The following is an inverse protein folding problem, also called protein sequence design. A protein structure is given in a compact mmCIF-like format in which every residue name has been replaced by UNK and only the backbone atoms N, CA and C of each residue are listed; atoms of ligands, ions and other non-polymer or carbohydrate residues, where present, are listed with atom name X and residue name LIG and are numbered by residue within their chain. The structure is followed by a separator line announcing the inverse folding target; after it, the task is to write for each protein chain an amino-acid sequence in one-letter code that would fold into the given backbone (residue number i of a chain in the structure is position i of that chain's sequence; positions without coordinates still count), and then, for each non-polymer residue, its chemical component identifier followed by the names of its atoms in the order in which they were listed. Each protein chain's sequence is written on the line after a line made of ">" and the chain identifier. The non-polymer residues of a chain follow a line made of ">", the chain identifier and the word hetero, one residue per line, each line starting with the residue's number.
data_IF_491603464551
#
_entry.id   IF_491603464551
#
_cell.length_a   1.000
_cell.length_b   1.000
_cell.length_c   1.000
_cell.angle_alpha   90.00
_cell.angle_beta   90.00
_cell.angle_gamma   90.00
#
_symmetry.space_group_name_H-M   'P 1'
#
loop_
_entity.id
_entity.type
_entity.pdbx_description
1 polymer ?
#
# COMPACT_ATOMS: atom_id res chain seq x y z
N UNK A 1 -14.82 12.28 -18.71
CA UNK A 1 -14.19 11.73 -19.32
C UNK A 1 -12.85 10.77 -18.50
N UNK A 2 -12.86 9.67 -18.34
CA UNK A 2 -11.46 9.06 -17.70
C UNK A 2 -10.62 9.22 -18.49
N UNK A 3 -9.50 9.33 -18.35
CA UNK A 3 -7.91 9.75 -19.24
C UNK A 3 -7.48 8.27 -18.99
N UNK A 4 -6.96 7.49 -20.35
CA UNK A 4 -6.67 6.52 -20.68
C UNK A 4 -5.60 6.28 -19.93
N UNK A 5 -5.63 4.49 -19.55
CA UNK A 5 -4.34 4.43 -18.24
C UNK A 5 -4.33 4.88 -16.71
N UNK A 6 -4.60 5.65 -16.55
CA UNK A 6 -5.44 6.20 -15.19
C UNK A 6 -6.35 5.20 -14.41
N UNK A 7 -5.78 4.27 -13.46
CA UNK A 7 -7.36 3.49 -12.46
C UNK A 7 -6.86 4.49 -11.07
N UNK A 8 -8.10 4.15 -10.16
CA UNK A 8 -8.51 4.11 -9.18
C UNK A 8 -8.44 3.39 -7.96
N UNK A 9 -7.79 3.88 -6.71
CA UNK A 9 -8.64 3.14 -5.35
C UNK A 9 -9.73 3.96 -4.88
N UNK A 10 -11.02 3.06 -4.10
CA UNK A 10 -11.69 3.76 -3.61
C UNK A 10 -11.61 3.40 -2.21
N UNK A 11 -11.75 4.22 -1.02
CA UNK A 11 -11.96 3.66 0.00
C UNK A 11 -11.77 4.69 0.94
N UNK A 12 -11.86 4.42 2.33
CA UNK A 12 -11.89 5.16 3.57
C UNK A 12 -10.42 4.64 4.73
N UNK A 13 -9.61 5.20 4.22
CA UNK A 13 -8.05 5.69 5.09
C UNK A 13 -8.43 6.09 6.72
N UNK A 14 -7.31 4.95 7.65
CA UNK A 14 -7.45 5.47 9.13
C UNK A 14 -7.84 6.87 9.65
N UNK A 15 -7.88 8.40 8.76
CA UNK A 15 -7.71 9.45 8.86
C UNK A 15 -8.80 9.43 9.28
N UNK A 16 -9.90 9.11 8.29
CA UNK A 16 -11.30 9.28 8.74
C UNK A 16 -12.31 8.56 9.42
N UNK A 17 -11.83 7.62 10.24
CA UNK A 17 -12.44 6.48 11.12
C UNK A 17 -13.44 7.40 11.98
N UNK A 18 -13.10 8.63 12.69
CA UNK A 18 -14.17 9.20 13.32
C UNK A 18 -15.34 10.02 12.58
N UNK A 19 -15.06 10.23 11.09
CA UNK A 19 -15.90 10.75 10.38
C UNK A 19 -16.25 10.20 8.84
N UNK A 20 -16.43 8.81 8.82
CA UNK A 20 -16.11 8.30 7.18
C UNK A 20 -17.54 8.57 6.63
N UNK A 21 -18.27 9.63 7.18
CA UNK A 21 -19.57 10.30 6.55
C UNK A 21 -20.74 9.16 6.80
N UNK A 22 -22.36 9.75 6.56
CA UNK A 22 -23.13 8.69 6.43
C UNK A 22 -23.51 7.83 5.36
N UNK A 23 -23.49 6.24 5.50
CA UNK A 23 -23.75 5.55 4.49
C UNK A 23 -22.41 5.45 3.43
N UNK A 24 -21.43 5.41 4.33
CA UNK A 24 -19.95 5.34 3.46
C UNK A 24 -19.60 4.14 2.50
N UNK A 25 -20.11 2.87 3.16
CA UNK A 25 -19.80 1.73 2.40
C UNK A 25 -20.87 1.76 1.08
N UNK A 26 -22.18 2.32 1.31
CA UNK A 26 -22.76 2.30 -0.19
C UNK A 26 -21.99 3.26 -1.03
N UNK A 27 -21.31 4.51 -0.97
CA UNK A 27 -21.08 5.28 -1.49
C UNK A 27 -19.51 4.67 -1.88
N UNK A 28 -19.01 4.27 -1.06
CA UNK A 28 -17.77 2.90 -2.15
C UNK A 28 -18.21 1.96 -2.83
N UNK A 29 -19.14 1.56 -2.46
CA UNK A 29 -19.82 0.55 -3.68
C UNK A 29 -20.74 1.00 -4.70
N UNK A 30 -20.86 2.16 -4.58
CA UNK A 30 -21.17 2.85 -5.53
C UNK A 30 -19.89 3.29 -6.76
N UNK A 31 -19.19 3.66 -6.14
CA UNK A 31 -17.83 3.87 -7.02
C UNK A 31 -17.37 2.70 -7.65
N UNK A 32 -17.46 1.39 -6.86
CA UNK A 32 -16.60 0.40 -7.40
C UNK A 32 -17.25 0.06 -8.57
N UNK A 33 -18.12 0.49 -9.26
CA UNK A 33 -19.15 0.43 -10.47
C UNK A 33 -18.31 1.23 -11.72
N UNK A 34 -17.61 1.64 -11.16
CA UNK A 34 -16.92 2.59 -12.66
C UNK A 34 -15.96 1.46 -12.88
N UNK A 35 -16.01 1.25 -14.43
CA UNK A 35 -14.89 0.45 -15.25
C UNK A 35 -13.07 0.84 -14.96
N UNK A 36 -13.01 1.78 -14.23
CA UNK A 36 -11.51 2.50 -13.91
C UNK A 36 -11.41 2.56 -12.60
N UNK A 37 -11.91 1.95 -11.68
CA UNK A 37 -11.74 1.72 -10.46
C UNK A 37 -11.39 0.03 -10.55
N UNK A 38 -10.02 -0.17 -9.94
CA UNK A 38 -9.67 -1.50 -9.83
C UNK A 38 -9.78 -1.99 -8.52
N UNK A 39 -9.62 -1.30 -7.33
CA UNK A 39 -8.96 -1.68 -6.36
C UNK A 39 -9.84 -1.25 -5.06
N UNK A 40 -10.09 -1.48 -3.82
CA UNK A 40 -10.63 -1.06 -2.52
C UNK A 40 -9.40 -0.42 -1.74
N UNK A 41 -9.30 1.11 -1.33
CA UNK A 41 -8.78 1.32 -0.73
C UNK A 41 -8.22 2.96 -1.14
N UNK A 42 -7.41 3.54 -0.12
CA UNK A 42 -6.78 3.40 0.77
C UNK A 42 -7.61 3.14 1.96
N UNK A 43 -7.12 1.53 2.77
CA UNK A 43 -7.81 1.25 4.17
C UNK A 43 -6.89 0.74 4.84
N UNK A 44 -7.31 0.45 6.01
CA UNK A 44 -6.33 -0.19 7.21
C UNK A 44 -5.90 0.57 8.54
N UNK A 45 -4.99 -0.11 9.04
CA UNK A 45 -4.68 0.80 10.60
C UNK A 45 -3.32 1.85 11.04
N UNK A 46 -3.45 2.77 11.40
CA UNK A 46 -2.48 3.58 11.71
C UNK A 46 -2.74 3.97 13.23
N UNK A 47 -1.80 3.31 14.08
CA UNK A 47 -1.76 3.44 15.31
C UNK A 47 -0.81 4.91 15.82
N UNK A 48 0.36 5.05 15.20
CA UNK A 48 0.69 6.60 15.08
C UNK A 48 0.04 7.87 15.42
N UNK A 49 -0.53 8.15 14.58
CA UNK A 49 -1.22 8.86 14.58
C UNK A 49 -2.79 9.04 15.43
N UNK A 50 -3.30 8.14 16.19
CA UNK A 50 -3.99 7.97 17.06
C UNK A 50 -5.44 8.38 16.21
N UNK A 51 -5.56 8.12 15.04
CA UNK A 51 -7.39 8.25 14.36
C UNK A 51 -7.94 7.64 15.19
N UNK A 52 -9.13 8.49 15.86
CA UNK A 52 -9.84 7.47 16.79
C UNK A 52 -9.36 6.40 17.37
N UNK A 53 -10.07 5.45 18.18
CA UNK A 53 -9.99 4.50 18.66
C UNK A 53 -9.22 3.29 18.09
N UNK A 54 -9.06 1.46 18.14
CA UNK A 54 -8.35 1.12 17.36
C UNK A 54 -9.62 -0.23 17.21
N UNK A 55 -10.48 -0.46 17.94
CA UNK A 55 -11.59 -0.82 17.75
C UNK A 55 -12.96 -0.04 16.09
N UNK A 56 -12.56 0.91 16.37
CA UNK A 56 -13.61 1.50 15.20
C UNK A 56 -12.16 1.51 13.84
N UNK A 57 -11.29 2.09 14.10
CA UNK A 57 -10.53 1.57 12.73
C UNK A 57 -10.26 0.17 11.80
N UNK A 58 -10.43 -0.84 13.34
CA UNK A 58 -10.58 -2.27 12.98
C UNK A 58 -11.66 -2.68 12.33
N UNK A 59 -12.91 -2.30 13.18
CA UNK A 59 -14.59 -2.38 12.19
C UNK A 59 -14.63 -1.87 10.63
N UNK A 60 -13.98 -0.96 10.42
CA UNK A 60 -14.04 -0.14 9.34
C UNK A 60 -12.93 -0.49 8.66
N UNK A 61 -11.88 -1.07 8.67
CA UNK A 61 -11.01 -2.04 7.72
C UNK A 61 -11.45 -3.52 7.64
N UNK A 62 -12.13 -3.48 8.69
CA UNK A 62 -12.95 -5.53 7.96
C UNK A 62 -14.18 -5.11 7.36
N UNK A 63 -14.82 -3.96 7.58
CA UNK A 63 -15.82 -3.48 6.14
C UNK A 63 -15.71 -3.34 4.65
N UNK A 64 -14.52 -3.20 4.60
CA UNK A 64 -14.02 -2.63 3.60
C UNK A 64 -13.46 -3.97 3.23
N UNK A 65 -12.40 -4.45 3.64
CA UNK A 65 -12.66 -6.10 3.22
C UNK A 65 -13.23 -6.59 2.98
N UNK A 66 -14.82 -6.75 3.15
CA UNK A 66 -16.12 -7.58 2.91
C UNK A 66 -16.41 -6.83 1.73
N UNK A 67 -16.09 -5.87 1.66
CA UNK A 67 -16.71 -4.59 0.08
C UNK A 67 -15.44 -5.36 -1.34
N UNK A 68 -14.40 -5.46 -0.68
CA UNK A 68 -13.35 -6.04 -1.27
C UNK A 68 -13.91 -7.49 -2.07
N UNK A 69 -14.29 -8.33 -1.08
CA UNK A 69 -14.12 -9.28 -1.18
C UNK A 69 -15.45 -9.69 -2.30
N UNK A 70 -16.69 -9.05 -2.01
CA UNK A 70 -17.88 -9.50 -2.29
C UNK A 70 -18.00 -8.79 -3.92
N UNK A 71 -16.73 -7.60 -4.45
CA UNK A 71 -16.60 -7.18 -5.72
C UNK A 71 -15.50 -7.59 -6.54
N UNK A 72 -14.99 -9.04 -6.14
CA UNK A 72 -13.03 -9.63 -6.37
C UNK A 72 -12.61 -8.51 -6.76
N UNK A 73 -12.22 -7.25 -5.88
CA UNK A 73 -11.27 -6.47 -6.01
C UNK A 73 -10.07 -7.04 -5.02
N UNK A 74 -8.84 -6.64 -5.42
CA UNK A 74 -7.53 -6.30 -4.59
C UNK A 74 -7.92 -5.37 -3.77
N UNK A 75 -7.32 -5.38 -2.72
CA UNK A 75 -7.14 -3.86 -1.60
C UNK A 75 -5.62 -3.12 -1.05
N UNK A 76 -5.75 -2.01 -1.01
CA UNK A 76 -4.83 -1.14 -1.15
C UNK A 76 -4.45 -0.79 0.73
N UNK A 77 -3.51 -1.63 1.35
CA UNK A 77 -3.44 -1.62 2.66
C UNK A 77 -2.37 -0.38 2.98
N UNK A 78 -3.13 0.43 4.06
CA UNK A 78 -2.17 1.25 5.00
C UNK A 78 -1.78 0.51 6.15
N UNK A 79 -0.88 0.09 6.68
CA UNK A 79 -0.03 -0.33 7.93
C UNK A 79 0.94 0.70 8.62
N UNK A 80 0.46 1.19 9.87
CA UNK A 80 1.43 1.99 10.44
C UNK A 80 1.55 1.93 12.00
N UNK A 81 2.65 1.22 12.55
CA UNK A 81 2.85 0.63 13.69
C UNK A 81 1.58 -0.07 14.34
N UNK A 82 0.81 -0.55 13.47
CA UNK A 82 -0.33 -1.59 13.40
C UNK A 82 -0.39 -3.10 12.80
N UNK A 83 1.20 -3.90 12.68
CA UNK A 83 1.10 -4.57 12.24
C UNK A 83 0.55 -5.91 12.74
N UNK A 84 0.69 -6.16 13.67
CA UNK A 84 -0.12 -7.63 14.51
C UNK A 84 -1.50 -7.58 14.34
N UNK A 85 -2.11 -6.29 14.98
CA UNK A 85 -3.69 -6.65 14.63
C UNK A 85 -4.02 -6.15 12.46
N UNK A 86 -3.24 -5.87 11.99
CA UNK A 86 -3.46 -5.97 10.44
C UNK A 86 -3.24 -7.14 9.97
N UNK A 87 -2.21 -8.00 10.34
CA UNK A 87 -1.99 -9.42 10.38
C UNK A 87 -3.46 -10.22 10.62
N UNK A 88 -3.72 -10.24 12.09
CA UNK A 88 -4.51 -11.31 12.36
C UNK A 88 -5.79 -11.08 11.72
N UNK A 89 -5.89 -9.71 11.10
CA UNK A 89 -7.20 -9.33 10.29
C UNK A 89 -7.03 -10.24 8.61
N UNK A 90 -6.19 -9.77 8.19
CA UNK A 90 -5.90 -10.12 6.85
C UNK A 90 -5.89 -11.81 7.21
N UNK A 91 -4.98 -12.26 7.77
CA UNK A 91 -5.34 -13.87 8.19
C UNK A 91 -6.30 -14.55 8.09
N UNK A 92 -7.71 -13.86 8.55
CA UNK A 92 -9.03 -14.47 8.87
C UNK A 92 -9.85 -13.97 7.15
N UNK A 93 -9.35 -12.52 7.22
CA UNK A 93 -10.41 -11.83 6.01
C UNK A 93 -10.19 -11.26 4.78
N UNK A 94 -8.31 -12.08 4.27
CA UNK A 94 -8.21 -11.18 3.12
C UNK A 94 -8.54 -11.60 2.00
N UNK A 95 -9.27 -10.68 1.06
CA UNK A 95 -9.74 -10.73 -0.20
C UNK A 95 -9.44 -12.09 -0.86
N UNK A 96 -9.92 -12.81 -1.54
CA UNK A 96 -9.25 -13.69 -2.98
C UNK A 96 -8.35 -12.54 -4.05
N UNK A 97 -8.57 -11.55 -4.54
CA UNK A 97 -8.28 -11.18 -6.02
C UNK A 97 -6.95 -10.51 -4.49
N UNK A 98 -6.73 -10.64 -3.16
CA UNK A 98 -5.39 -10.21 -2.58
C UNK A 98 -5.60 -8.96 -2.40
N UNK A 99 -4.25 -8.39 -2.13
CA UNK A 99 -4.02 -7.29 -1.00
C UNK A 99 -2.35 -6.42 -1.41
N UNK A 100 -2.24 -5.52 -1.39
CA UNK A 100 -1.01 -4.69 -1.51
C UNK A 100 -0.62 -3.79 -0.31
N UNK A 101 0.28 -4.16 0.74
CA UNK A 101 0.71 -2.83 1.45
C UNK A 101 1.75 -2.01 0.86
N UNK A 102 0.92 -0.70 1.10
CA UNK A 102 1.33 0.61 0.36
C UNK A 102 2.27 1.01 1.49
N UNK A 103 3.24 1.60 0.60
CA UNK A 103 4.40 2.76 1.42
C UNK A 103 4.80 1.77 2.60
N UNK A 104 5.43 0.43 1.97
CA UNK A 104 5.58 -0.85 3.05
C UNK A 104 7.00 -0.25 4.41
N UNK A 105 6.57 0.01 5.52
CA UNK A 105 7.31 0.07 6.02
C UNK A 105 7.44 -0.58 7.62
N UNK A 106 7.26 -2.20 7.63
CA UNK A 106 7.60 -3.18 8.95
C UNK A 106 9.07 -3.73 8.53
N UNK A 107 9.48 -4.81 9.00
CA UNK A 107 10.74 -5.39 8.98
C UNK A 107 10.42 -6.77 8.16
N UNK A 108 11.32 -7.08 7.71
CA UNK A 108 11.74 -8.55 6.85
C UNK A 108 10.93 -9.17 7.25
N UNK A 109 11.04 -9.77 9.03
CA UNK A 109 10.23 -10.78 9.32
C UNK A 109 8.62 -10.88 9.60
N UNK A 110 8.17 -9.43 9.72
CA UNK A 110 7.03 -9.16 8.96
C UNK A 110 6.28 -9.68 7.96
N UNK A 111 7.05 -9.54 6.87
CA UNK A 111 6.56 -9.12 5.11
C UNK A 111 6.87 -10.72 4.83
N UNK A 112 8.23 -11.60 5.74
CA UNK A 112 8.38 -12.90 5.23
C UNK A 112 6.51 -13.82 5.86
N UNK A 113 6.21 -13.67 6.91
CA UNK A 113 5.00 -13.86 7.70
C UNK A 113 3.65 -14.10 6.84
N UNK A 114 3.57 -12.84 6.04
CA UNK A 114 2.66 -11.77 5.05
C UNK A 114 2.84 -13.08 3.75
N UNK A 115 3.93 -13.53 3.12
CA UNK A 115 3.92 -14.05 1.91
C UNK A 115 3.23 -15.31 1.77
N UNK A 116 2.64 -15.71 2.83
CA UNK A 116 1.52 -17.50 2.24
C UNK A 116 0.74 -16.49 2.07
N UNK A 117 0.07 -15.39 2.46
CA UNK A 117 -1.29 -14.82 1.66
C UNK A 117 -0.77 -14.24 0.62
N UNK A 118 -1.96 -14.30 -0.48
CA UNK A 118 -1.48 -13.15 -1.53
C UNK A 118 -1.32 -11.79 -1.56
N UNK A 119 -0.54 -11.53 -0.80
CA UNK A 119 0.22 -9.85 -0.71
C UNK A 119 1.30 -9.38 -1.77
N UNK A 120 1.44 -8.33 -1.85
CA UNK A 120 2.35 -7.27 -2.93
C UNK A 120 2.63 -6.35 -1.55
N UNK A 121 3.72 -5.86 -1.86
CA UNK A 121 4.49 -5.01 -0.89
C UNK A 121 5.22 -4.09 -1.36
N UNK A 122 4.35 -2.78 -1.44
CA UNK A 122 4.90 -1.57 -2.25
C UNK A 122 6.10 -0.79 -1.26
N UNK A 123 7.03 -0.48 -2.33
CA UNK A 123 8.30 0.83 -1.74
C UNK A 123 7.96 2.04 -2.43
N UNK A 124 8.00 3.55 -1.49
CA UNK A 124 8.19 4.24 -2.26
C UNK A 124 9.36 5.23 -1.63
N UNK A 125 9.49 6.41 -2.15
CA UNK A 125 10.89 7.05 -2.10
C UNK A 125 11.90 7.07 -0.74
N UNK A 126 11.18 6.78 0.30
CA UNK A 126 11.59 6.27 1.50
C UNK A 126 12.90 5.47 1.57
N UNK A 127 12.84 4.22 0.58
CA UNK A 127 13.66 2.92 0.51
C UNK A 127 14.90 3.19 -0.15
N UNK A 128 15.37 5.07 -0.53
CA UNK A 128 16.37 5.72 -0.98
C UNK A 128 17.17 6.15 -0.19
N UNK A 129 16.21 6.25 1.56
CA UNK A 129 17.14 6.85 2.32
C UNK A 129 18.01 5.65 3.04
N UNK A 130 19.52 6.23 3.65
CA UNK A 130 20.65 5.42 3.83
C UNK A 130 20.04 4.92 5.15
N UNK A 131 19.02 5.20 6.01
CA UNK A 131 18.94 4.72 7.30
C UNK A 131 17.67 3.83 7.46
N UNK A 132 17.46 3.73 6.16
CA UNK A 132 16.32 2.46 5.83
C UNK A 132 16.23 1.48 5.95
N UNK A 133 17.22 0.60 7.13
CA UNK A 133 17.77 -0.75 6.47
C UNK A 133 16.90 -1.51 7.03
N UNK A 134 15.81 -1.47 7.25
CA UNK A 134 15.06 -2.13 7.57
C UNK A 134 14.25 -2.58 6.51
N UNK A 135 13.49 -1.75 5.58
CA UNK A 135 13.17 -1.68 4.18
C UNK A 135 14.27 -2.24 3.52
N UNK A 136 15.63 -2.00 3.25
CA UNK A 136 16.60 -2.49 2.59
C UNK A 136 16.98 -4.47 3.00
N UNK A 137 16.76 -4.19 4.16
CA UNK A 137 16.46 -5.61 3.93
C UNK A 137 15.17 -6.61 3.76
N UNK A 138 14.49 -6.14 4.14
CA UNK A 138 12.76 -6.76 3.44
C UNK A 138 12.90 -6.77 1.95
N UNK A 139 13.35 -5.28 1.42
CA UNK A 139 13.29 -5.68 -0.08
C UNK A 139 14.54 -7.27 -0.64
N UNK A 140 16.09 -7.14 0.02
CA UNK A 140 16.80 -8.52 -0.32
C UNK A 140 16.08 -9.88 0.40
N UNK A 141 14.79 -9.72 1.06
CA UNK A 141 14.27 -10.74 1.34
C UNK A 141 12.83 -11.42 0.75
N UNK A 142 12.16 -10.67 0.21
CA UNK A 142 11.03 -11.03 -0.21
C UNK A 142 11.34 -11.39 -1.67
N UNK A 143 10.53 -12.28 -2.33
CA UNK A 143 10.58 -12.52 -4.01
C UNK A 143 10.23 -11.44 -4.95
N UNK A 144 11.03 -11.22 -5.63
CA UNK A 144 10.79 -10.02 -6.56
C UNK A 144 9.69 -9.61 -7.65
N UNK A 145 8.76 -10.84 -7.60
CA UNK A 145 7.21 -10.98 -8.08
C UNK A 145 6.44 -10.48 -7.09
N UNK A 146 6.94 -10.38 -6.18
CA UNK A 146 5.65 -9.67 -4.58
C UNK A 146 6.39 -8.34 -4.27
N UNK A 147 7.31 -7.35 -5.08
CA UNK A 147 7.50 -6.35 -5.20
C UNK A 147 7.17 -5.08 -6.00
N UNK A 148 6.44 -4.37 -5.42
CA UNK A 148 6.40 -3.10 -6.15
C UNK A 148 6.52 -1.78 -5.82
N UNK A 149 7.07 -0.17 -6.78
CA UNK A 149 7.00 0.68 -6.16
C UNK A 149 6.22 1.75 -6.66
N UNK A 150 6.39 2.65 -5.79
CA UNK A 150 5.48 3.95 -5.82
C UNK A 150 6.42 5.49 -5.26
N UNK A 151 5.60 6.24 -5.70
CA UNK A 151 6.06 7.73 -5.13
C UNK A 151 5.25 7.83 -3.87
N UNK A 152 4.10 7.60 -3.44
CA UNK A 152 3.47 8.35 -2.08
C UNK A 152 3.30 9.77 -2.14
N UNK A 153 3.23 10.00 -3.24
CA UNK A 153 3.03 11.65 -3.84
C UNK A 153 1.66 12.20 -2.36
N UNK A 154 2.09 13.53 -2.26
CA UNK A 154 3.24 14.29 -2.28
C UNK A 154 4.42 13.87 -1.41
N UNK A 155 4.18 13.12 -0.05
CA UNK A 155 5.39 12.63 0.88
C UNK A 155 6.44 11.76 0.36
N UNK A 156 7.43 11.01 0.93
CA UNK A 156 8.65 10.08 0.85
C UNK A 156 9.22 10.41 -0.29
N UNK A 157 9.83 11.73 -0.15
CA UNK A 157 10.55 12.39 -1.55
C UNK A 157 11.35 11.64 -1.72
N UNK A 158 12.37 10.74 -2.56
CA UNK A 158 13.48 10.24 -2.38
C UNK A 158 14.75 10.77 -2.42
N UNK A 159 16.12 10.53 -1.88
CA UNK A 159 16.64 11.06 -1.53
C UNK A 159 17.57 12.00 -2.16
N UNK A 160 17.40 11.46 -3.69
CA UNK A 160 18.27 12.19 -4.86
C UNK A 160 17.17 13.80 -4.72
N UNK A 161 16.32 13.62 -4.55
CA UNK A 161 15.29 15.49 -4.28
C UNK A 161 15.16 15.59 -3.36
N UNK A 162 16.07 15.58 -1.95
CA UNK A 162 15.78 15.54 -0.71
C UNK A 162 15.40 17.53 -0.53
N UNK A 163 15.73 18.43 -1.43
CA UNK A 163 15.73 19.51 -1.73
C UNK A 163 14.55 20.17 -2.09
N UNK A 164 13.97 19.55 -2.61
CA UNK A 164 11.68 19.68 -2.99
C UNK A 164 11.45 19.20 -1.93
N UNK A 165 10.42 20.35 -1.44
CA UNK A 165 9.18 20.33 -0.69
C UNK A 165 8.35 19.65 -0.94
N UNK A 166 7.87 18.75 -2.11
CA UNK A 166 6.91 17.09 -1.96
C UNK A 166 7.51 16.38 -3.17
N UNK A 167 7.15 15.43 -3.38
CA UNK A 167 7.63 14.43 -4.33
C UNK A 167 6.41 14.21 -5.12
N UNK A 168 6.69 14.07 -6.49
CA UNK A 168 5.65 13.38 -7.57
C UNK A 168 5.79 12.34 -8.57
N UNK A 169 4.76 12.18 -9.27
CA UNK A 169 5.25 11.12 -10.07
C UNK A 169 6.58 11.05 -10.96
N UNK A 170 6.63 11.93 -11.19
CA UNK A 170 8.17 11.88 -12.13
C UNK A 170 9.28 11.51 -11.50
N UNK A 171 9.21 11.45 -10.12
CA UNK A 171 10.26 11.05 -9.36
C UNK A 171 10.36 9.35 -8.93
N UNK A 172 9.41 8.33 -9.52
CA UNK A 172 9.41 7.18 -9.61
C UNK A 172 10.73 6.67 -10.17
N UNK A 173 11.17 7.07 -10.92
CA UNK A 173 12.74 6.22 -11.55
C UNK A 173 13.64 6.56 -10.81
N UNK A 174 13.92 7.10 -10.08
CA UNK A 174 14.89 7.83 -8.52
C UNK A 174 14.19 6.14 -7.72
N UNK A 175 13.34 5.60 -7.24
CA UNK A 175 13.00 4.68 -6.59
C UNK A 175 13.47 3.20 -7.07
N UNK A 176 12.94 3.29 -8.71
CA UNK A 176 13.06 1.96 -9.50
C UNK A 176 14.79 1.60 -9.58
N UNK A 177 15.97 2.73 -10.05
CA UNK A 177 17.16 2.96 -9.78
C UNK A 177 17.64 2.37 -9.07
N UNK A 178 17.15 3.15 -7.42
CA UNK A 178 17.68 2.41 -6.07
C UNK A 178 17.28 0.70 -6.27
N UNK A 179 16.02 0.87 -5.93
CA UNK A 179 15.83 -1.03 -5.99
C UNK A 179 16.80 -1.50 -7.40
N UNK A 180 16.68 -1.15 -8.54
CA UNK A 180 18.30 -2.20 -9.11
C UNK A 180 19.23 -2.28 -8.93
N UNK A 181 20.05 -1.13 -8.34
CA UNK A 181 21.04 -1.30 -7.54
C UNK A 181 21.31 -1.96 -6.57
N UNK A 182 19.84 -2.12 -5.72
CA UNK A 182 19.87 -2.83 -3.96
C UNK A 182 19.88 -4.59 -4.59
N UNK A 183 19.25 -5.03 -5.62
CA UNK A 183 18.53 -6.48 -6.21
C UNK A 183 20.24 -6.89 -7.42
N UNK A 184 20.88 -6.06 -7.62
CA UNK A 184 22.01 -6.01 -8.83
C UNK A 184 21.62 -6.13 -9.96
N UNK A 185 20.56 -5.51 -10.34
CA UNK A 185 19.75 -6.21 -11.70
C UNK A 185 19.85 -5.07 -12.80
N UNK A 186 19.41 -4.97 -13.30
CA UNK A 186 19.65 -3.85 -14.81
C UNK A 186 18.39 -3.38 -15.07
N UNK A 187 18.19 -1.85 -15.25
CA UNK A 187 17.03 -1.14 -14.38
C UNK A 187 16.05 -1.69 -16.01
N UNK A 188 16.30 -2.25 -17.14
CA UNK A 188 15.26 -2.91 -17.58
C UNK A 188 15.04 -4.17 -17.13
N UNK A 189 16.00 -4.83 -17.26
CA UNK A 189 15.14 -6.30 -16.53
C UNK A 189 14.20 -5.87 -15.26
N UNK A 190 14.61 -4.74 -14.51
CA UNK A 190 13.50 -4.63 -13.16
C UNK A 190 12.21 -4.22 -13.83
N UNK A 191 12.56 -3.45 -14.87
CA UNK A 191 10.90 -2.99 -15.68
C UNK A 191 9.93 -3.92 -16.14
N UNK A 192 10.61 -4.87 -16.38
CA UNK A 192 9.73 -6.06 -16.78
C UNK A 192 9.20 -7.08 -15.52
N UNK A 193 9.67 -7.18 -14.35
CA UNK A 193 9.71 -7.85 -13.07
C UNK A 193 8.18 -6.84 -12.96
N UNK A 194 8.66 -5.60 -12.66
CA UNK A 194 7.49 -4.67 -11.48
C UNK A 194 6.41 -4.71 -12.83
#
# INVERSE_FOLDING_TARGET
>A
KALPGIYHAVGIAPSEVTNPGPDYISKIEEYLTYQNVVAVGETGLDYYKQFGDKRSQIELFIAQLELAQKHKLPVIIHNREAGKDVFDVLSEKIPDAGAIFHCYSENAEYAKKCLDMNVYFSFAGNLTYRYARNLHETVLNIPIDRILIETESPFMIPAEFREKKRTMPAYLPSTARFLAEMLEMDIEELSVQL
#
